data_IF_885184005907
#
_entry.id   IF_885184005907
#
_cell.length_a   1.000
_cell.length_b   1.000
_cell.length_c   1.000
_cell.angle_alpha   90.00
_cell.angle_beta   90.00
_cell.angle_gamma   90.00
#
_symmetry.space_group_name_H-M   'P 1'
#
loop_
_entity.id
_entity.type
_entity.pdbx_description
1 polymer ?
#
# COMPACT_ATOMS: atom_id res chain seq x y z
N UNK A 1 5.45 -14.06 -13.60
CA UNK A 1 4.67 -12.56 -13.37
C UNK A 1 4.77 -12.03 -11.47
N UNK A 2 5.30 -13.07 -10.56
CA UNK A 2 4.99 -12.93 -9.53
C UNK A 2 6.73 -12.78 -8.86
N UNK A 3 7.32 -13.54 -9.50
CA UNK A 3 8.48 -13.05 -9.11
C UNK A 3 9.66 -12.24 -10.05
N UNK A 4 8.32 -11.55 -11.06
CA UNK A 4 9.31 -10.23 -11.45
C UNK A 4 8.62 -9.23 -10.64
N UNK A 5 7.59 -9.19 -10.17
CA UNK A 5 7.20 -8.71 -8.70
C UNK A 5 7.92 -8.81 -7.76
N UNK A 6 8.10 -9.81 -7.24
CA UNK A 6 9.14 -9.65 -6.23
C UNK A 6 10.21 -8.99 -6.57
N UNK A 7 11.24 -9.11 -8.13
CA UNK A 7 12.38 -8.13 -7.83
C UNK A 7 12.15 -7.14 -8.24
N UNK A 8 11.27 -6.94 -9.20
CA UNK A 8 11.11 -4.85 -8.44
C UNK A 8 10.59 -4.86 -7.12
N UNK A 9 10.26 -5.46 -6.02
CA UNK A 9 10.16 -4.60 -4.74
C UNK A 9 11.36 -4.90 -4.05
N UNK A 10 12.52 -6.15 -4.46
CA UNK A 10 13.63 -5.60 -4.50
C UNK A 10 14.39 -4.86 -4.44
N UNK A 11 14.03 -4.09 -5.75
CA UNK A 11 15.28 -3.44 -6.25
C UNK A 11 14.82 -1.89 -5.98
N UNK A 12 13.13 -1.96 -5.60
CA UNK A 12 12.81 -0.49 -4.53
C UNK A 12 13.02 -0.40 -3.26
N UNK A 13 13.23 -1.73 -2.54
CA UNK A 13 13.79 -1.95 -0.91
C UNK A 13 15.35 -1.39 -1.28
N UNK A 14 16.20 -1.89 -2.01
CA UNK A 14 17.62 -1.57 -2.01
C UNK A 14 17.91 0.18 -2.42
N UNK A 15 16.82 0.47 -2.88
CA UNK A 15 16.57 2.44 -3.12
C UNK A 15 16.82 2.86 -2.28
N UNK A 16 15.17 2.37 -1.14
CA UNK A 16 14.97 3.49 -0.39
C UNK A 16 15.31 2.93 1.37
N UNK A 17 15.79 1.86 1.35
CA UNK A 17 16.32 1.57 2.47
C UNK A 17 17.90 2.41 3.23
N UNK A 18 18.30 3.02 2.69
CA UNK A 18 19.25 3.87 3.28
C UNK A 18 18.56 5.55 3.67
N UNK A 19 17.49 5.49 3.16
CA UNK A 19 16.62 7.01 3.84
C UNK A 19 15.49 6.76 4.53
N UNK A 20 15.38 5.95 5.06
CA UNK A 20 14.17 5.12 5.73
C UNK A 20 14.31 4.44 7.36
N UNK A 21 13.31 4.31 8.39
CA UNK A 21 13.30 2.93 9.16
C UNK A 21 13.24 1.90 8.65
N UNK A 22 14.09 0.83 9.38
CA UNK A 22 13.92 -0.51 9.06
C UNK A 22 12.09 -0.94 8.85
N UNK A 23 12.20 -0.59 9.88
CA UNK A 23 10.33 -0.71 10.38
C UNK A 23 9.25 -0.33 9.10
N UNK A 24 9.64 0.71 8.55
CA UNK A 24 9.21 1.40 8.09
C UNK A 24 9.36 0.73 6.20
N UNK A 25 10.37 0.00 5.62
CA UNK A 25 10.56 -0.44 4.95
C UNK A 25 10.47 -1.57 5.18
N UNK A 26 9.99 -2.21 6.00
CA UNK A 26 9.93 -3.87 5.97
C UNK A 26 8.16 -4.04 6.06
N UNK A 27 7.79 -2.82 6.91
CA UNK A 27 6.10 -3.06 6.28
C UNK A 27 5.83 -2.51 4.69
N UNK A 28 6.13 -1.47 4.61
CA UNK A 28 6.23 -1.11 2.96
C UNK A 28 5.93 -2.35 1.98
N UNK A 29 7.38 -3.14 2.03
CA UNK A 29 7.76 -4.28 1.74
C UNK A 29 6.89 -5.88 1.86
N UNK A 30 6.56 -5.68 2.89
CA UNK A 30 5.47 -7.06 3.16
C UNK A 30 3.90 -6.26 2.61
N UNK A 31 3.87 -5.07 2.97
CA UNK A 31 2.65 -4.77 1.74
C UNK A 31 2.32 -5.18 0.28
N UNK A 32 3.80 -4.55 0.04
CA UNK A 32 3.40 -4.96 -1.70
C UNK A 32 3.64 -5.91 -1.91
N UNK A 33 4.52 -6.83 -1.14
CA UNK A 33 4.56 -8.60 -1.79
C UNK A 33 3.00 -9.00 -1.63
N UNK A 34 2.49 -8.79 -0.25
CA UNK A 34 1.36 -9.47 -0.39
C UNK A 34 -0.03 -9.23 -1.29
N UNK A 35 0.07 -7.45 -1.62
CA UNK A 35 -0.50 -6.53 -2.78
C UNK A 35 -0.51 -7.85 -4.04
N UNK A 36 1.09 -8.21 -4.43
CA UNK A 36 1.37 -8.73 -5.82
C UNK A 36 0.74 -10.09 -5.59
N UNK A 37 0.97 -10.77 -4.41
CA UNK A 37 0.27 -11.98 -4.23
C UNK A 37 -1.08 -11.88 -4.49
N UNK A 38 -1.84 -11.31 -3.99
CA UNK A 38 -3.28 -10.91 -3.64
C UNK A 38 -3.72 -11.13 -5.12
N UNK A 39 -3.36 -10.11 -6.33
CA UNK A 39 -3.77 -9.97 -7.33
C UNK A 39 -3.01 -11.45 -8.33
N UNK A 40 -2.41 -11.84 -8.36
CA UNK A 40 -1.89 -12.69 -8.77
C UNK A 40 -2.26 -13.95 -8.41
N UNK A 41 -2.56 -14.24 -7.34
CA UNK A 41 -2.89 -15.47 -6.86
C UNK A 41 -4.74 -15.75 -7.11
N UNK A 42 -4.72 -16.63 -7.92
CA UNK A 42 -6.40 -17.12 -7.95
C UNK A 42 -6.93 -17.82 -6.76
N UNK A 43 -6.29 -18.45 -5.58
CA UNK A 43 -6.47 -18.76 -4.10
C UNK A 43 -6.29 -17.59 -3.04
N UNK A 44 -7.57 -16.61 -3.38
CA UNK A 44 -8.32 -15.99 -2.78
C UNK A 44 -8.88 -16.34 -1.08
N UNK A 45 -8.05 -16.01 0.04
CA UNK A 45 -8.64 -16.56 1.55
C UNK A 45 -8.80 -14.99 2.27
N UNK A 46 -10.02 -14.73 2.47
CA UNK A 46 -10.09 -13.44 3.52
C UNK A 46 -9.20 -13.13 4.53
N UNK A 47 -8.64 -13.98 5.27
CA UNK A 47 -7.43 -14.02 5.89
C UNK A 47 -5.90 -12.89 5.29
N UNK A 48 -5.69 -13.11 3.83
CA UNK A 48 -4.79 -12.39 3.48
C UNK A 48 -5.08 -10.72 3.80
N UNK A 49 -6.38 -10.28 3.42
CA UNK A 49 -6.85 -9.38 3.26
C UNK A 49 -6.78 -8.58 5.02
N UNK A 50 -6.76 -9.21 6.20
CA UNK A 50 -7.20 -9.21 7.69
C UNK A 50 -5.58 -8.58 7.70
N UNK A 51 -4.96 -9.50 7.52
CA UNK A 51 -3.01 -9.23 7.60
C UNK A 51 -2.50 -8.08 6.72
N UNK A 52 -3.30 -7.73 5.27
CA UNK A 52 -2.84 -6.46 4.87
C UNK A 52 -3.27 -5.15 5.57
N UNK A 53 -4.38 -4.98 6.12
CA UNK A 53 -4.68 -4.02 7.32
C UNK A 53 -3.64 -3.27 8.22
N UNK A 54 -3.22 -4.80 9.03
CA UNK A 54 -2.16 -4.10 10.19
C UNK A 54 -0.88 -3.68 9.30
N UNK A 55 -0.77 -4.11 8.09
CA UNK A 55 1.02 -3.89 7.83
C UNK A 55 0.79 -3.05 7.02
N UNK A 56 -0.69 -2.59 6.55
CA UNK A 56 -0.81 -1.04 5.85
C UNK A 56 -0.25 -0.12 7.19
N UNK A 57 -1.40 -0.12 7.96
CA UNK A 57 -1.35 0.52 9.27
C UNK A 57 0.33 1.08 10.04
N UNK A 58 1.07 -0.17 9.70
CA UNK A 58 2.32 0.03 10.14
C UNK A 58 3.26 1.02 9.31
N UNK A 59 2.62 0.44 8.20
CA UNK A 59 3.72 1.35 6.38
C UNK A 59 3.12 2.63 6.79
N UNK A 60 1.88 3.23 6.89
CA UNK A 60 1.76 4.94 7.37
C UNK A 60 3.01 5.67 8.24
N UNK A 61 3.92 6.27 6.86
CA UNK A 61 4.71 7.09 7.68
C UNK A 61 4.52 8.34 8.09
N UNK A 62 3.53 8.98 7.41
CA UNK A 62 3.09 10.19 6.83
C UNK A 62 1.65 10.46 6.68
N UNK A 63 1.07 11.43 7.48
CA UNK A 63 0.08 12.29 7.23
C UNK A 63 -0.85 12.27 5.87
N UNK A 64 -0.31 12.74 4.73
CA UNK A 64 -0.40 12.54 3.65
C UNK A 64 -1.21 11.06 3.22
N UNK A 65 -0.82 10.05 3.42
CA UNK A 65 -0.89 8.94 3.08
C UNK A 65 -2.34 8.10 3.68
N UNK A 66 -2.69 8.75 4.54
CA UNK A 66 -3.89 8.15 6.08
C UNK A 66 -5.26 8.37 4.30
N UNK A 67 -5.46 9.73 3.57
CA UNK A 67 -6.66 9.29 2.99
C UNK A 67 -6.69 8.20 2.27
N UNK A 68 -5.13 7.75 1.52
CA UNK A 68 -5.35 6.88 0.23
C UNK A 68 -5.47 5.51 1.42
N UNK A 69 -5.00 5.11 2.33
CA UNK A 69 -5.52 3.92 3.45
C UNK A 69 -6.79 4.06 3.39
N UNK A 70 -7.65 5.07 3.53
CA UNK A 70 -9.22 5.20 4.17
C UNK A 70 -9.80 4.63 2.96
N UNK A 71 -9.31 5.43 1.75
CA UNK A 71 -9.96 4.99 0.04
C UNK A 71 -9.92 3.46 0.19
N UNK A 72 -9.08 3.16 0.31
CA UNK A 72 -8.85 1.67 0.01
C UNK A 72 -9.46 0.78 1.21
N UNK A 73 -9.18 1.09 2.29
CA UNK A 73 -10.11 0.13 3.36
C UNK A 73 -11.78 0.57 3.17
N UNK A 74 -12.07 1.79 2.35
CA UNK A 74 -13.59 1.42 1.77
C UNK A 74 -13.50 0.54 0.41
N UNK A 75 -12.77 0.55 -0.13
CA UNK A 75 -13.17 -0.66 -1.18
C UNK A 75 -12.48 -1.81 -0.81
N UNK A 76 -12.22 -2.37 0.17
CA UNK A 76 -12.05 -3.57 0.40
C UNK A 76 -13.26 -3.68 1.26
N UNK A 77 -14.17 -3.14 2.28
CA UNK A 77 -15.45 -3.24 2.72
C UNK A 77 -16.24 -3.43 1.53
N UNK A 78 -16.24 -2.50 0.47
CA UNK A 78 -17.34 -2.60 -0.41
C UNK A 78 -17.06 -3.95 -1.19
N UNK A 79 -15.61 -4.78 -1.57
CA UNK A 79 -15.87 -5.74 -2.00
C UNK A 79 -16.14 -6.72 -0.94
N UNK A 80 -15.93 -6.70 0.08
CA UNK A 80 -16.79 -7.76 1.66
C UNK A 80 -17.97 -7.57 1.40
N UNK A 81 -18.49 -6.44 1.07
CA UNK A 81 -20.27 -6.37 1.58
C UNK A 81 -20.58 -6.75 -0.30
N UNK A 82 -20.00 -6.68 -1.49
CA UNK A 82 -20.34 -7.53 -2.53
C UNK A 82 -20.42 -8.81 -2.62
N UNK A 83 -19.35 -9.43 -1.83
CA UNK A 83 -19.30 -10.93 -1.94
C UNK A 83 -20.11 -11.38 -1.43
N UNK A 84 -20.79 -10.40 0.09
CA UNK A 84 -21.77 -10.75 0.61
C UNK A 84 -23.01 -11.40 -0.11
N UNK A 85 -23.34 -10.37 -0.44
CA UNK A 85 -24.20 -10.03 -1.49
C UNK A 85 -24.56 -10.93 -2.78
N UNK A 86 -23.02 -11.58 -3.55
CA UNK A 86 -23.28 -12.47 -4.07
C UNK A 86 -23.35 -13.51 -3.74
N UNK A 87 -23.25 -13.96 -2.60
CA UNK A 87 -23.58 -15.49 -2.02
C UNK A 87 -25.46 -15.69 -1.94
N UNK A 88 -25.28 -14.40 -1.18
CA UNK A 88 -26.94 -14.48 -0.77
C UNK A 88 -27.74 -14.54 -2.20
N UNK A 89 -27.35 -13.56 -3.64
CA UNK A 89 -28.09 -14.35 -4.75
C UNK A 89 -28.32 -15.76 -4.98
N UNK A 90 -26.72 -16.78 -4.62
CA UNK A 90 -26.80 -18.38 -5.17
C UNK A 90 -27.82 -18.88 -4.40
N UNK A 91 -28.32 -18.19 -2.68
CA UNK A 91 -29.45 -18.59 -2.14
C UNK A 91 -31.15 -18.62 -2.38
N UNK A 92 -31.28 -18.24 -3.80
CA UNK A 92 -32.21 -18.00 -3.93
C UNK A 92 -33.02 -16.59 -4.08
N UNK A 93 -32.24 -15.59 -3.18
CA UNK A 93 -32.81 -14.09 -2.93
C UNK A 93 -33.26 -13.45 -4.55
N UNK A 94 -34.51 -12.59 -4.62
CA UNK A 94 -34.97 -12.25 -5.58
C UNK A 94 -33.66 -10.23 -6.09
N UNK A 95 -32.74 -10.24 -4.96
CA UNK A 95 -32.08 -9.41 -5.40
C UNK A 95 -30.74 -9.88 -4.76
N UNK A 96 -30.01 -9.99 -6.11
CA UNK A 96 -28.55 -10.81 -6.09
C UNK A 96 -27.83 -9.35 -6.81
N UNK A 97 -26.34 -9.34 -6.45
CA UNK A 97 -25.66 -8.25 -7.19
C UNK A 97 -25.27 -9.07 -8.81
N UNK A 98 -25.52 -8.36 -9.40
CA UNK A 98 -25.25 -9.09 -11.12
C UNK A 98 -23.45 -9.43 -11.09
N UNK A 99 -23.45 -10.63 -11.84
CA UNK A 99 -22.05 -10.58 -11.94
C UNK A 99 -21.35 -9.86 -12.68
N UNK A 100 -21.90 -8.88 -13.20
CA UNK A 100 -21.35 -7.39 -13.66
C UNK A 100 -20.90 -6.23 -12.33
N UNK A 101 -21.58 -6.38 -11.60
CA UNK A 101 -21.24 -5.52 -10.35
C UNK A 101 -20.72 -5.92 -9.46
N UNK A 102 -20.37 -7.18 -9.38
CA UNK A 102 -19.22 -8.27 -8.59
C UNK A 102 -17.89 -8.10 -9.73
N UNK A 103 -17.49 -7.69 -10.74
CA UNK A 103 -16.69 -7.80 -11.45
C UNK A 103 -16.22 -6.45 -11.47
N UNK A 104 -17.18 -4.86 -11.29
CA UNK A 104 -16.75 -4.00 -11.18
C UNK A 104 -16.09 -3.72 -9.57
N UNK A 105 -16.87 -4.39 -8.76
CA UNK A 105 -16.49 -4.19 -6.88
C UNK A 105 -14.84 -4.86 -7.07
N UNK A 106 -14.18 -6.08 -8.15
CA UNK A 106 -13.23 -6.59 -8.22
C UNK A 106 -12.19 -5.79 -8.75
N UNK A 107 -12.72 -5.23 -10.55
CA UNK A 107 -11.96 -3.70 -10.79
C UNK A 107 -11.62 -2.80 -9.49
N UNK A 108 -12.67 -2.09 -9.05
CA UNK A 108 -12.28 -1.00 -7.69
C UNK A 108 -11.60 -1.77 -6.70
N UNK A 109 -11.73 -2.40 -6.54
CA UNK A 109 -10.93 -2.94 -5.23
C UNK A 109 -9.35 -2.98 -5.73
N UNK A 110 -9.24 -3.62 -7.05
CA UNK A 110 -7.83 -3.80 -8.07
C UNK A 110 -7.00 -2.26 -7.69
N UNK A 111 -8.46 -1.24 -8.28
CA UNK A 111 -7.73 0.35 -8.53
C UNK A 111 -7.03 0.70 -7.52
N UNK A 112 -8.13 0.69 -5.96
CA UNK A 112 -7.36 1.08 -4.58
C UNK A 112 -6.79 0.56 -4.28
N UNK A 113 -6.21 -0.50 -4.28
CA UNK A 113 -4.87 -1.70 -3.93
C UNK A 113 -3.79 -0.94 -5.12
N UNK A 114 -3.85 -0.64 -5.99
CA UNK A 114 -2.79 -0.06 -6.93
C UNK A 114 -2.53 1.02 -6.59
N UNK A 115 -3.88 1.92 -6.25
CA UNK A 115 -3.49 3.44 -5.73
C UNK A 115 -2.44 3.78 -4.38
N UNK A 116 -3.38 3.03 -3.30
CA UNK A 116 -2.43 2.79 -2.26
C UNK A 116 -0.97 2.61 -2.18
N UNK A 117 -0.99 1.27 -2.87
CA UNK A 117 0.95 0.82 -3.62
C UNK A 117 1.39 1.83 -3.95
N UNK A 118 0.82 2.76 -4.96
CA UNK A 118 1.21 4.21 -5.66
C UNK A 118 1.98 5.09 -4.67
N UNK A 119 0.78 5.10 -3.86
CA UNK A 119 1.10 6.92 -2.65
C UNK A 119 2.10 5.95 -1.72
N UNK A 120 2.23 4.58 -1.11
CA UNK A 120 3.32 4.31 -0.55
C UNK A 120 4.81 4.56 -1.02
N UNK A 121 5.11 3.93 -2.31
CA UNK A 121 6.36 3.87 -3.14
C UNK A 121 6.19 5.28 -3.63
N UNK A 122 5.61 6.35 -3.81
CA UNK A 122 5.99 8.33 -4.04
C UNK A 122 6.17 8.67 -2.63
N UNK A 123 5.63 8.24 -1.38
CA UNK A 123 6.37 8.80 0.09
C UNK A 123 7.36 8.28 0.59
N UNK A 124 7.91 6.84 0.03
CA UNK A 124 9.64 5.99 0.10
C UNK A 124 10.34 7.19 -0.80
N UNK A 125 9.95 7.25 -2.04
CA UNK A 125 10.90 8.58 -2.84
C UNK A 125 10.99 9.90 -2.40
N UNK A 126 9.90 10.08 -2.29
CA UNK A 126 9.76 11.47 -1.50
C UNK A 126 10.86 11.35 -0.21
N UNK A 127 10.69 10.81 0.99
CA UNK A 127 11.95 10.54 1.94
C UNK A 127 13.72 10.24 1.40
N UNK A 128 13.71 9.71 0.54
CA UNK A 128 14.96 9.53 0.27
C UNK A 128 14.89 10.85 -0.75
N UNK A 129 14.80 11.54 -1.30
CA UNK A 129 14.72 12.87 -2.05
C UNK A 129 15.21 13.72 -0.76
N UNK A 130 14.20 13.78 0.31
CA UNK A 130 14.73 14.99 1.54
C UNK A 130 15.95 14.05 2.54
N UNK A 131 16.35 12.54 2.54
CA UNK A 131 17.39 12.66 2.65
C UNK A 131 18.59 12.52 2.43
N UNK A 132 18.73 12.62 0.52
CA UNK A 132 20.10 13.05 0.24
C UNK A 132 19.65 14.66 -0.06
N UNK A 133 19.05 15.51 0.61
CA UNK A 133 19.30 16.99 -0.17
C UNK A 133 19.75 17.47 1.38
N UNK A 134 19.34 16.49 2.62
CA UNK A 134 19.69 17.21 3.99
C UNK A 134 21.19 16.62 3.76
N UNK A 135 22.02 15.47 3.46
CA UNK A 135 23.31 15.00 3.17
C UNK A 135 24.41 15.69 2.72
N UNK A 136 23.51 16.77 1.66
CA UNK A 136 24.20 17.52 0.79
C UNK A 136 23.94 19.04 1.04
N UNK A 137 23.27 19.54 2.25
CA UNK A 137 23.29 20.29 3.08
C UNK A 137 24.88 21.14 3.86
N UNK A 138 25.45 21.95 4.08
CA UNK A 138 26.07 22.54 4.55
C UNK A 138 26.22 21.97 5.85
N UNK A 139 27.59 21.18 6.45
CA UNK A 139 27.67 21.41 7.95
C UNK A 139 27.26 22.37 9.00
N UNK A 140 27.98 23.50 8.08
CA UNK A 140 28.10 25.03 8.33
C UNK A 140 26.63 25.10 9.08
N UNK A 141 25.34 24.81 8.22
CA UNK A 141 23.81 25.18 8.37
C UNK A 141 23.88 24.57 9.31
N UNK A 142 24.58 23.48 10.11
CA UNK A 142 24.00 23.35 11.74
C UNK A 142 24.78 23.61 12.43
N UNK A 143 25.91 24.62 12.63
CA UNK A 143 26.60 25.31 13.86
C UNK A 143 25.67 26.44 14.07
N UNK A 144 25.15 26.68 15.60
CA UNK A 144 24.69 27.80 16.41
C UNK A 144 25.25 28.86 15.81
N UNK A 145 24.13 30.16 15.22
CA UNK A 145 24.39 31.31 15.19
C UNK A 145 25.74 32.36 15.78
N UNK A 146 25.53 31.91 16.83
CA UNK A 146 26.75 31.93 17.72
C UNK A 146 28.32 31.57 17.54
N UNK A 147 28.07 30.92 16.29
CA UNK A 147 29.48 30.65 16.06
C UNK A 147 30.34 31.72 14.75
N UNK A 148 29.59 32.87 14.57
CA UNK A 148 30.08 33.27 13.09
C UNK A 148 30.26 34.70 13.79
N UNK A 149 30.51 35.08 15.11
CA UNK A 149 30.96 36.42 15.69
C UNK A 149 32.27 36.08 16.21
#
# INVERSE_FOLDING_TARGET
>A
AFLIALGAIAVFFFATAPSRSDLANLSTVAFLTLAAFVTISKVYSPQYILWLTPLAVLALTSDSQRFAFWFWQAGEALYHFAIWQYLASYSGAKFGLSQELYALAILVRIAALAYFSRALIKAALAERSQSLRNAQRNPLDFLPDSMYG
#
